data_IF_815493437202
#
_entry.id   IF_815493437202
#
_cell.length_a   1.000
_cell.length_b   1.000
_cell.length_c   1.000
_cell.angle_alpha   90.00
_cell.angle_beta   90.00
_cell.angle_gamma   90.00
#
_symmetry.space_group_name_H-M   'P 1'
#
loop_
_entity.id
_entity.type
_entity.pdbx_description
1 polymer ?
#
# COMPACT_ATOMS: atom_id res chain seq x y z
N UNK A 1 27.75 1.73 -1.05
CA UNK A 1 25.87 1.90 -0.94
C UNK A 1 24.96 0.68 -0.80
N UNK A 2 24.54 0.01 0.12
CA UNK A 2 23.64 -1.33 0.00
C UNK A 2 22.26 -0.74 -0.08
N UNK A 3 21.55 -0.62 -0.93
CA UNK A 3 19.98 -0.77 -0.41
C UNK A 3 19.94 -1.74 0.24
N UNK A 4 18.59 -1.71 1.32
CA UNK A 4 17.97 -2.60 2.13
C UNK A 4 17.09 -2.94 1.29
N UNK A 5 17.27 -4.07 0.06
CA UNK A 5 16.16 -5.02 -0.24
C UNK A 5 15.55 -5.62 0.61
N UNK A 6 13.92 -6.12 0.31
CA UNK A 6 13.64 -7.21 1.49
C UNK A 6 12.61 -8.33 0.31
N UNK A 7 11.99 -8.93 0.73
CA UNK A 7 11.90 -10.29 -0.19
C UNK A 7 9.49 -9.56 -0.23
N UNK A 8 9.20 -9.93 -0.94
CA UNK A 8 7.69 -10.09 -1.13
C UNK A 8 7.12 -11.25 -0.26
N UNK A 9 6.15 -11.45 0.66
CA UNK A 9 5.68 -12.52 1.85
C UNK A 9 5.22 -13.28 0.63
N UNK A 10 3.97 -12.89 -0.56
CA UNK A 10 3.42 -13.15 -1.58
C UNK A 10 4.64 -13.77 -2.72
N UNK A 11 4.90 -12.98 -3.37
CA UNK A 11 5.37 -13.39 -4.73
C UNK A 11 7.15 -13.70 -4.56
N UNK A 12 7.87 -13.39 -3.28
CA UNK A 12 9.43 -13.88 -3.27
C UNK A 12 10.10 -12.27 -3.59
N UNK A 13 9.34 -11.53 -4.88
CA UNK A 13 10.10 -10.66 -5.59
C UNK A 13 11.08 -9.45 -4.75
N UNK A 14 11.95 -9.07 -4.84
CA UNK A 14 12.63 -7.99 -4.45
C UNK A 14 11.67 -6.73 -4.09
N UNK A 15 11.84 -6.26 -2.93
CA UNK A 15 11.05 -4.51 -2.41
C UNK A 15 11.79 -3.87 -1.81
N UNK A 16 11.74 -2.57 -2.54
CA UNK A 16 12.93 -1.62 -2.04
C UNK A 16 11.95 -1.44 -0.23
N UNK A 17 12.43 -0.87 0.31
CA UNK A 17 11.98 -0.40 1.57
C UNK A 17 11.27 0.65 2.10
N UNK A 18 11.41 1.68 0.73
CA UNK A 18 10.68 2.83 0.59
C UNK A 18 9.85 2.51 -0.35
N UNK A 19 9.14 1.86 -0.52
CA UNK A 19 7.82 0.99 -1.21
C UNK A 19 6.84 0.57 -0.72
N UNK A 20 5.98 1.20 -0.32
CA UNK A 20 4.54 0.67 0.16
C UNK A 20 3.88 -0.99 -0.45
N UNK A 21 3.95 -1.12 -1.96
CA UNK A 21 3.50 -1.90 -2.25
C UNK A 21 4.52 -2.79 -3.05
N UNK A 22 4.29 -3.99 -2.92
CA UNK A 22 5.01 -4.82 -4.10
C UNK A 22 4.60 -4.51 -6.00
N UNK A 23 6.40 -4.17 -6.71
CA UNK A 23 5.60 -3.91 -7.95
C UNK A 23 5.44 -5.04 -9.05
N UNK A 24 5.63 -6.28 -8.47
CA UNK A 24 5.16 -7.34 -9.30
C UNK A 24 3.86 -8.04 -9.09
N UNK A 25 3.10 -7.78 -7.43
CA UNK A 25 1.71 -8.39 -7.29
C UNK A 25 1.28 -7.38 -6.73
N UNK A 26 1.22 -6.17 -6.41
CA UNK A 26 0.80 -5.53 -5.69
C UNK A 26 0.59 -5.69 -4.32
N UNK A 27 0.79 -6.64 -3.38
CA UNK A 27 0.53 -7.12 -1.98
C UNK A 27 1.53 -5.48 -1.06
N UNK A 28 0.64 -5.30 0.12
CA UNK A 28 1.63 -4.32 0.41
C UNK A 28 2.85 -4.66 1.30
N UNK A 29 3.83 -3.88 1.10
CA UNK A 29 5.04 -4.46 1.78
C UNK A 29 5.02 -4.12 2.93
N UNK A 30 6.19 -5.24 4.00
CA UNK A 30 5.90 -5.50 5.23
C UNK A 30 6.35 -4.03 6.07
N UNK A 31 6.06 -2.70 6.13
CA UNK A 31 6.34 -1.91 6.78
C UNK A 31 6.97 -1.95 7.98
N UNK A 32 8.15 -1.15 8.15
CA UNK A 32 8.67 -0.78 9.60
C UNK A 32 7.91 0.30 9.92
N UNK A 33 7.28 0.51 11.27
CA UNK A 33 6.43 1.41 11.87
C UNK A 33 7.12 2.66 11.68
N UNK A 34 7.24 3.73 10.05
CA UNK A 34 7.74 4.62 10.20
C UNK A 34 6.50 5.59 10.78
N UNK A 35 6.57 6.00 11.91
CA UNK A 35 6.06 7.52 12.57
C UNK A 35 5.16 8.33 11.70
N UNK A 36 3.77 8.15 11.89
CA UNK A 36 2.90 9.06 11.43
C UNK A 36 1.72 8.94 11.16
N UNK A 37 1.19 9.98 12.53
CA UNK A 37 0.07 9.62 13.20
C UNK A 37 -1.61 9.65 12.31
N UNK A 38 -2.37 8.76 12.53
CA UNK A 38 -3.28 8.37 12.03
C UNK A 38 -4.14 9.45 11.86
N UNK A 39 -3.91 10.49 10.79
CA UNK A 39 -4.56 11.38 10.44
C UNK A 39 -6.38 10.97 9.49
N UNK A 40 -7.74 10.15 10.28
CA UNK A 40 -8.99 10.19 10.64
C UNK A 40 -9.49 11.11 9.47
N UNK A 41 -8.89 11.07 8.25
CA UNK A 41 -9.48 11.42 7.17
C UNK A 41 -11.45 11.44 7.32
N UNK A 42 -12.31 11.45 7.73
CA UNK A 42 -13.52 11.35 7.84
C UNK A 42 -14.44 11.41 6.21
N UNK A 43 -14.05 10.42 5.60
CA UNK A 43 -14.54 10.26 4.35
C UNK A 43 -16.09 10.73 4.15
N UNK A 44 -16.75 11.26 3.38
CA UNK A 44 -18.54 11.57 3.30
C UNK A 44 -18.38 10.74 1.81
N UNK A 45 -19.13 9.28 1.84
CA UNK A 45 -19.34 8.44 0.93
C UNK A 45 -20.55 9.06 0.58
N UNK A 46 -20.73 9.43 -1.07
CA UNK A 46 -22.13 9.60 -1.63
C UNK A 46 -22.31 8.66 -2.22
N UNK A 47 -23.77 7.92 -2.22
CA UNK A 47 -24.21 6.62 -3.11
C UNK A 47 -25.44 7.71 -3.87
N UNK A 48 -24.62 7.46 -4.91
CA UNK A 48 -25.56 8.02 -6.51
C UNK A 48 -26.36 6.76 -7.20
N UNK A 49 -27.46 6.44 -7.34
CA UNK A 49 -28.26 5.22 -7.69
C UNK A 49 -28.50 5.60 -9.55
N UNK A 50 -27.93 5.04 -10.22
CA UNK A 50 -28.08 5.41 -11.93
C UNK A 50 -29.52 4.80 -12.38
N UNK A 51 -30.05 5.81 -12.57
CA UNK A 51 -31.66 5.25 -12.66
C UNK A 51 -32.01 5.06 -14.86
N UNK A 52 -31.04 3.94 -14.93
CA UNK A 52 -30.93 3.90 -16.33
C UNK A 52 -31.90 4.35 -17.60
N UNK A 53 -31.18 4.83 -18.42
CA UNK A 53 -31.80 5.02 -19.93
C UNK A 53 -32.65 3.91 -20.68
#
# INVERSE_FOLDING_TARGET
>A
MSEPLRRCSICQALIDEEDLFCANCGTEAPHAPHDSPADSALVSTHNFTCQGC
#
